data_IF_972850814096
#
_entry.id   IF_972850814096
#
_cell.length_a   1.000
_cell.length_b   1.000
_cell.length_c   1.000
_cell.angle_alpha   90.00
_cell.angle_beta   90.00
_cell.angle_gamma   90.00
#
_symmetry.space_group_name_H-M   'P 1'
#
loop_
_entity.id
_entity.type
_entity.pdbx_description
1 polymer ?
#
# COMPACT_ATOMS: atom_id res chain seq x y z
N UNK A 1 -19.25 -15.79 11.46
CA UNK A 1 -18.62 -15.10 12.18
C UNK A 1 -17.58 -15.56 12.81
N UNK A 2 -16.16 -14.60 13.12
CA UNK A 2 -15.12 -14.86 13.73
C UNK A 2 -15.69 -15.28 14.89
N UNK A 3 -14.83 -16.40 16.05
CA UNK A 3 -15.54 -16.81 17.35
C UNK A 3 -14.53 -15.41 17.91
N UNK A 4 -15.42 -15.74 19.67
CA UNK A 4 -14.56 -14.59 20.22
C UNK A 4 -13.21 -14.61 20.77
N UNK A 5 -13.56 -16.12 20.57
CA UNK A 5 -11.81 -16.59 21.03
C UNK A 5 -10.32 -15.91 19.71
N UNK A 6 -11.00 -15.29 18.92
CA UNK A 6 -10.15 -15.32 17.91
C UNK A 6 -10.53 -13.67 18.01
N UNK A 7 -11.14 -13.47 18.12
CA UNK A 7 -11.11 -11.59 18.31
C UNK A 7 -10.48 -11.38 19.86
N UNK A 8 -10.28 -12.26 20.47
CA UNK A 8 -9.45 -11.39 21.57
C UNK A 8 -7.90 -12.17 20.91
N UNK A 9 -7.81 -12.96 20.32
CA UNK A 9 -6.19 -12.98 19.83
C UNK A 9 -5.54 -11.75 18.52
N UNK A 10 -6.53 -11.61 18.55
CA UNK A 10 -6.60 -9.87 17.28
C UNK A 10 -6.22 -9.16 18.05
N UNK A 11 -7.21 -8.75 19.13
CA UNK A 11 -6.58 -7.75 20.44
C UNK A 11 -5.59 -7.93 20.65
N UNK A 12 -5.06 -8.79 21.51
CA UNK A 12 -3.98 -9.71 21.58
C UNK A 12 -2.76 -9.01 21.13
N UNK A 13 -2.74 -9.30 19.65
CA UNK A 13 -1.84 -8.94 18.22
C UNK A 13 -1.80 -7.39 18.48
N UNK A 14 -3.01 -6.67 18.73
CA UNK A 14 -3.04 -5.32 18.45
C UNK A 14 -2.45 -4.42 19.58
N UNK A 15 -2.92 -4.97 20.74
CA UNK A 15 -1.78 -4.41 22.28
C UNK A 15 -0.63 -4.85 21.82
N UNK A 16 0.22 -5.83 22.03
CA UNK A 16 1.45 -6.10 21.49
C UNK A 16 2.31 -4.92 20.62
N UNK A 17 1.84 -5.20 19.64
CA UNK A 17 1.79 -4.01 18.52
C UNK A 17 2.10 -2.57 19.33
N UNK A 18 1.33 -1.82 20.09
CA UNK A 18 0.83 -0.76 20.45
C UNK A 18 2.12 -0.54 21.74
N UNK A 19 2.74 -1.45 22.27
CA UNK A 19 3.35 -1.91 23.18
C UNK A 19 4.90 -1.61 22.70
N UNK A 20 5.15 -2.58 21.49
CA UNK A 20 6.18 -2.44 20.16
C UNK A 20 6.62 -1.00 20.37
N UNK A 21 5.13 0.17 19.55
CA UNK A 21 5.66 0.80 19.23
C UNK A 21 5.93 1.63 20.38
N UNK A 22 5.30 1.68 20.78
CA UNK A 22 5.76 2.94 22.78
C UNK A 22 6.79 2.34 23.31
N UNK A 23 7.65 1.69 23.09
CA UNK A 23 9.35 0.75 23.25
C UNK A 23 9.90 1.48 22.45
N UNK A 24 9.87 1.69 20.94
CA UNK A 24 10.78 2.10 20.06
C UNK A 24 10.01 3.81 20.25
N UNK A 25 9.10 4.08 20.57
CA UNK A 25 9.50 5.75 21.11
C UNK A 25 10.08 5.88 22.31
N UNK A 26 10.21 5.38 23.14
CA UNK A 26 10.61 5.30 24.14
C UNK A 26 12.35 5.37 23.49
N UNK A 27 12.73 4.21 23.65
CA UNK A 27 14.47 4.12 22.62
C UNK A 27 14.63 5.46 21.94
N UNK A 28 13.88 5.98 21.12
CA UNK A 28 13.83 7.48 20.18
C UNK A 28 14.44 8.73 21.49
N UNK A 29 13.44 8.71 22.67
CA UNK A 29 13.74 9.93 23.00
C UNK A 29 14.47 9.46 24.44
N UNK A 30 15.03 8.38 24.39
CA UNK A 30 16.34 8.07 25.22
C UNK A 30 17.89 8.61 24.38
N UNK A 31 17.87 8.48 22.42
CA UNK A 31 18.68 8.66 22.36
C UNK A 31 19.59 7.36 21.95
N UNK A 32 18.91 6.06 22.07
CA UNK A 32 19.37 4.86 22.51
C UNK A 32 18.98 4.18 20.41
N UNK A 33 18.25 4.84 19.98
CA UNK A 33 18.12 4.42 18.84
C UNK A 33 18.92 4.71 17.44
N UNK A 34 19.36 3.55 16.81
CA UNK A 34 20.59 3.34 15.65
C UNK A 34 19.86 3.95 14.35
N UNK A 35 20.65 4.64 13.60
CA UNK A 35 20.04 4.57 12.54
C UNK A 35 20.34 3.06 11.37
N UNK A 36 19.19 2.86 11.65
CA UNK A 36 19.76 1.34 10.64
C UNK A 36 19.28 1.43 9.33
N UNK A 37 18.70 2.65 8.67
CA UNK A 37 18.75 2.98 7.16
C UNK A 37 19.10 3.98 6.57
N UNK A 38 20.50 3.51 5.68
CA UNK A 38 21.07 4.59 5.17
C UNK A 38 20.20 5.56 4.30
N UNK A 39 21.07 6.83 4.84
CA UNK A 39 20.04 7.87 4.09
C UNK A 39 18.84 8.70 4.84
N UNK A 40 18.12 7.91 5.34
CA UNK A 40 17.13 8.41 6.27
C UNK A 40 17.69 9.35 7.76
N UNK A 41 16.81 10.47 8.18
CA UNK A 41 17.18 11.02 9.31
C UNK A 41 16.50 9.76 10.43
N UNK A 42 17.09 10.19 11.57
CA UNK A 42 16.60 9.29 12.99
C UNK A 42 15.01 9.20 13.33
N UNK A 43 14.37 10.10 12.83
CA UNK A 43 12.83 10.66 13.07
C UNK A 43 12.16 9.80 11.81
N UNK A 44 12.90 9.68 10.63
CA UNK A 44 12.47 8.94 9.69
C UNK A 44 12.23 7.41 9.85
N UNK A 45 13.58 7.37 10.34
CA UNK A 45 13.69 6.08 10.43
C UNK A 45 12.97 5.31 11.71
N UNK A 46 12.73 5.83 12.87
CA UNK A 46 11.81 5.80 13.97
C UNK A 46 10.55 4.86 12.72
N UNK A 47 9.69 6.36 12.27
CA UNK A 47 8.37 6.25 11.79
C UNK A 47 8.56 5.03 10.88
N UNK A 48 9.48 4.64 9.82
CA UNK A 48 9.55 3.49 9.36
C UNK A 48 9.31 1.97 9.74
N UNK A 49 10.12 1.91 11.60
CA UNK A 49 10.28 1.15 12.00
C UNK A 49 8.88 0.62 12.77
N UNK A 50 7.78 2.00 12.63
CA UNK A 50 6.50 1.85 13.60
C UNK A 50 5.74 1.26 12.42
N UNK A 51 5.78 1.67 11.09
CA UNK A 51 5.10 1.54 10.28
C UNK A 51 5.11 0.16 10.01
N UNK A 52 6.64 -0.41 10.01
CA UNK A 52 6.89 -2.15 9.47
C UNK A 52 5.83 -2.77 11.04
N UNK A 53 6.28 -2.54 12.08
CA UNK A 53 5.46 -3.08 13.27
C UNK A 53 4.22 -3.21 13.18
N UNK A 54 3.74 -2.09 12.98
CA UNK A 54 2.23 -2.04 12.74
C UNK A 54 1.45 -2.91 11.58
N UNK A 55 2.37 -2.81 10.16
CA UNK A 55 1.37 -3.35 8.98
C UNK A 55 2.39 -5.21 9.32
N UNK A 56 3.24 -5.64 9.97
CA UNK A 56 3.07 -7.27 10.26
C UNK A 56 1.98 -7.40 11.62
N UNK A 57 1.54 -6.10 12.39
CA UNK A 57 0.53 -6.48 13.45
C UNK A 57 -0.74 -6.91 12.62
N UNK A 58 -1.30 -6.14 11.39
CA UNK A 58 -2.17 -6.11 10.64
C UNK A 58 -1.69 -7.53 10.09
N UNK A 59 -0.96 -8.03 9.19
CA UNK A 59 -0.29 -9.12 8.41
C UNK A 59 -1.02 -10.52 9.16
N UNK A 60 -0.88 -10.34 10.43
CA UNK A 60 -0.73 -11.63 11.80
C UNK A 60 -2.13 -11.56 11.89
N UNK A 61 -3.03 -10.53 12.52
CA UNK A 61 -4.32 -10.44 12.44
C UNK A 61 -5.20 -11.11 11.10
N UNK A 62 -4.87 -11.08 9.76
CA UNK A 62 -5.00 -11.33 8.79
C UNK A 62 -5.12 -12.57 8.77
N UNK A 63 -3.80 -13.06 9.03
CA UNK A 63 -3.97 -15.13 9.07
C UNK A 63 -4.67 -15.38 10.04
N UNK A 64 -4.87 -14.76 10.96
CA UNK A 64 -5.96 -15.25 12.19
C UNK A 64 -7.40 -15.61 11.50
N UNK A 65 -7.61 -14.05 11.13
CA UNK A 65 -9.04 -13.86 10.53
C UNK A 65 -9.32 -15.09 9.48
N UNK A 66 -8.32 -15.10 8.66
CA UNK A 66 -8.21 -16.54 7.45
C UNK A 66 -8.64 -17.79 8.29
N UNK A 67 -8.43 -18.19 9.13
CA UNK A 67 -7.72 -19.49 10.15
C UNK A 67 -9.00 -19.70 10.13
N UNK A 68 -9.98 -18.67 10.79
CA UNK A 68 -11.10 -19.07 11.55
C UNK A 68 -12.52 -18.69 10.53
N UNK A 69 -12.53 -17.80 9.19
CA UNK A 69 -13.20 -17.75 8.42
C UNK A 69 -13.68 -18.43 7.51
N UNK A 70 -12.87 -19.82 7.47
CA UNK A 70 -12.84 -21.19 6.81
C UNK A 70 -13.21 -20.94 5.56
N UNK A 71 -14.00 -21.99 5.00
CA UNK A 71 -14.39 -22.00 3.33
C UNK A 71 -15.14 -21.28 3.06
N UNK A 72 -15.24 -20.01 3.45
CA UNK A 72 -16.69 -18.94 2.98
C UNK A 72 -16.88 -18.61 1.53
N UNK A 73 -17.23 -18.31 0.99
CA UNK A 73 -17.51 -17.30 -0.39
C UNK A 73 -16.62 -16.67 -0.59
N UNK A 74 -16.70 -15.43 0.53
CA UNK A 74 -15.73 -13.97 0.03
C UNK A 74 -14.52 -14.63 0.09
N UNK A 75 -13.55 -15.57 1.40
CA UNK A 75 -12.58 -16.04 0.88
C UNK A 75 -12.40 -16.90 -0.23
N UNK A 76 -13.57 -17.73 -0.94
CA UNK A 76 -13.15 -18.20 -2.15
C UNK A 76 -12.80 -17.38 -3.17
N UNK A 77 -13.36 -15.97 -3.30
CA UNK A 77 -13.37 -15.16 -4.10
C UNK A 77 -11.81 -14.71 -4.34
N UNK A 78 -11.20 -14.07 -2.80
CA UNK A 78 -10.48 -13.53 -2.90
C UNK A 78 -9.33 -14.85 -3.33
N UNK A 79 -9.75 -15.41 -3.10
CA UNK A 79 -8.15 -17.07 -2.71
C UNK A 79 -8.12 -17.59 -4.65
N UNK A 80 -9.25 -17.43 -5.52
CA UNK A 80 -9.40 -17.32 -7.10
C UNK A 80 -9.03 -15.96 -7.54
N UNK A 81 -9.02 -14.88 -7.00
CA UNK A 81 -9.00 -13.86 -7.58
C UNK A 81 -10.13 -13.33 -8.59
N UNK A 82 -10.93 -13.67 -8.16
CA UNK A 82 -12.48 -13.25 -8.68
C UNK A 82 -12.73 -11.83 -8.48
N UNK A 83 -12.43 -11.35 -7.06
CA UNK A 83 -13.12 -10.44 -6.60
C UNK A 83 -12.98 -10.10 -5.51
N UNK A 84 -12.67 -9.08 -4.82
CA UNK A 84 -11.63 -8.91 -3.08
C UNK A 84 -10.19 -9.31 -3.44
N UNK A 85 -9.35 -8.83 -2.10
CA UNK A 85 -7.99 -9.78 -2.05
C UNK A 85 -8.04 -9.98 -0.26
N UNK A 86 -7.22 -10.88 -0.25
CA UNK A 86 -6.97 -11.13 1.18
C UNK A 86 -6.79 -9.68 2.10
N UNK A 87 -6.30 -9.08 1.94
CA UNK A 87 -6.18 -7.70 2.54
C UNK A 87 -7.79 -6.50 2.66
N UNK A 88 -8.73 -7.24 2.03
CA UNK A 88 -10.01 -6.82 2.06
C UNK A 88 -10.61 -7.26 3.37
N UNK A 89 -10.19 -8.62 3.20
CA UNK A 89 -10.74 -9.56 4.13
C UNK A 89 -10.17 -9.36 5.53
N UNK A 90 -9.31 -9.21 5.50
CA UNK A 90 -8.70 -8.61 6.77
C UNK A 90 -9.08 -7.14 6.97
N UNK A 91 -9.46 -6.16 6.44
CA UNK A 91 -9.82 -4.99 6.96
C UNK A 91 -11.25 -5.48 7.92
N UNK A 92 -11.97 -6.22 6.68
CA UNK A 92 -13.78 -6.48 7.24
C UNK A 92 -13.61 -7.36 8.56
N UNK A 93 -12.71 -8.25 8.64
CA UNK A 93 -12.61 -9.50 9.96
C UNK A 93 -11.45 -9.23 11.10
N UNK A 94 -10.30 -8.76 10.38
CA UNK A 94 -9.07 -8.69 11.37
C UNK A 94 -9.23 -7.04 11.68
N UNK A 95 -8.37 -6.41 11.34
CA UNK A 95 -8.64 -5.21 12.03
C UNK A 95 -8.05 -3.99 10.47
N UNK A 96 -8.42 -2.98 10.07
CA UNK A 96 -7.94 -2.16 9.05
C UNK A 96 -6.77 -1.80 9.24
N UNK A 97 -5.99 -1.66 10.41
CA UNK A 97 -4.44 -1.29 10.41
C UNK A 97 -4.14 0.24 10.34
N UNK A 98 -2.87 0.64 9.87
CA UNK A 98 -1.83 1.96 9.77
C UNK A 98 -2.98 3.00 8.66
N UNK A 99 -3.17 3.69 9.13
CA UNK A 99 -3.40 4.84 7.95
C UNK A 99 -2.66 5.52 7.44
N UNK A 100 -2.17 6.35 6.17
CA UNK A 100 -1.30 6.96 5.80
C UNK A 100 -1.71 8.13 4.86
N UNK A 101 -1.05 9.27 5.11
CA UNK A 101 -1.05 10.31 4.27
C UNK A 101 0.06 10.83 3.54
N UNK A 102 0.41 10.62 2.50
CA UNK A 102 1.71 11.05 1.32
C UNK A 102 2.77 10.03 1.62
N UNK A 103 2.34 8.64 2.22
CA UNK A 103 3.21 7.82 2.61
C UNK A 103 4.04 8.72 4.12
N UNK A 104 3.51 8.96 4.99
CA UNK A 104 3.56 8.69 6.57
C UNK A 104 2.44 8.91 7.39
N UNK A 105 2.99 8.40 8.31
CA UNK A 105 1.30 8.39 9.67
C UNK A 105 0.90 9.76 9.88
N UNK A 106 -0.58 9.37 10.03
CA UNK A 106 -1.61 11.07 10.38
C UNK A 106 -0.61 11.68 11.10
N UNK A 107 -0.59 12.71 10.93
CA UNK A 107 0.24 13.94 11.66
C UNK A 107 0.02 15.02 11.45
N UNK A 108 -0.72 15.57 10.25
CA UNK A 108 -1.41 17.17 9.50
C UNK A 108 -2.56 17.09 10.59
N UNK A 109 -2.82 18.02 11.15
CA UNK A 109 -3.76 18.70 12.21
C UNK A 109 -3.43 19.81 12.95
N UNK A 110 -4.16 19.39 14.59
CA UNK A 110 -4.10 20.57 14.99
C UNK A 110 -2.64 21.26 15.83
N UNK A 111 -1.84 21.82 16.28
CA UNK A 111 -0.71 22.38 16.82
C UNK A 111 -0.04 21.07 17.78
N UNK A 112 0.83 20.40 17.14
CA UNK A 112 1.41 19.25 17.46
C UNK A 112 0.69 17.74 18.04
N UNK A 113 -0.46 17.88 17.04
CA UNK A 113 -1.10 16.57 17.57
C UNK A 113 -2.49 15.98 16.41
N UNK A 114 -2.98 15.10 15.58
CA UNK A 114 -3.75 15.50 14.81
C UNK A 114 -5.09 15.86 14.56
N UNK A 115 -5.59 15.28 16.31
CA UNK A 115 -6.74 15.29 16.82
C UNK A 115 -7.29 15.81 17.68
N UNK A 116 -7.86 16.83 18.49
CA UNK A 116 -8.10 17.36 19.51
C UNK A 116 -8.42 16.36 20.69
N UNK A 117 -8.66 15.40 20.86
CA UNK A 117 -8.85 14.06 21.64
C UNK A 117 -7.72 13.31 22.42
N UNK A 118 -6.58 14.17 21.43
CA UNK A 118 -5.24 13.66 21.97
C UNK A 118 -4.68 14.44 22.69
N UNK A 119 -3.85 14.03 23.27
CA UNK A 119 -2.32 15.16 24.02
C UNK A 119 -1.71 15.64 22.86
N UNK A 120 -0.80 16.77 23.45
CA UNK A 120 -0.47 17.68 22.74
C UNK A 120 0.93 16.75 22.96
N UNK A 121 1.78 16.45 21.14
CA UNK A 121 3.03 15.28 20.91
C UNK A 121 2.97 14.14 21.42
N UNK A 122 1.37 13.56 21.53
CA UNK A 122 1.24 12.00 21.43
C UNK A 122 1.37 11.64 20.04
N UNK A 123 2.61 10.72 20.09
CA UNK A 123 2.95 9.83 18.83
C UNK A 123 2.77 8.60 18.72
N UNK A 124 2.12 7.77 19.95
CA UNK A 124 1.33 6.77 20.06
C UNK A 124 0.55 6.47 18.66
N UNK A 125 0.12 4.88 18.50
CA UNK A 125 -0.09 4.20 17.09
C UNK A 125 -1.68 5.06 16.59
N UNK A 126 -2.37 4.87 17.76
CA UNK A 126 -3.64 5.08 17.32
C UNK A 126 -3.65 6.98 17.45
N UNK A 127 -2.86 7.97 18.49
CA UNK A 127 -2.83 9.07 17.86
C UNK A 127 -2.44 9.51 16.38
N UNK A 128 -2.04 8.41 16.04
CA UNK A 128 -1.18 8.76 14.45
C UNK A 128 -2.01 8.05 13.49
N UNK A 129 -3.07 7.58 13.70
CA UNK A 129 -3.95 6.75 12.50
C UNK A 129 -3.92 5.74 12.14
N UNK A 130 -3.47 4.53 13.62
CA UNK A 130 -3.35 3.08 13.61
C UNK A 130 -4.83 2.72 14.06
N UNK A 131 -5.53 1.81 13.07
CA UNK A 131 -7.23 1.74 13.17
C UNK A 131 -6.85 0.54 13.97
N UNK A 132 -7.52 -0.42 14.70
CA UNK A 132 -7.33 -1.31 15.59
C UNK A 132 -8.97 -2.06 15.26
N UNK A 133 -9.80 -1.70 15.19
CA UNK A 133 -10.97 -2.42 14.73
C UNK A 133 -11.21 -2.56 13.49
N UNK A 134 -12.15 -3.38 12.94
CA UNK A 134 -12.29 -3.96 11.65
C UNK A 134 -13.76 -3.41 11.21
N UNK A 135 -14.10 -3.74 9.50
CA UNK A 135 -15.55 -2.63 9.42
C UNK A 135 -16.60 -3.62 9.83
N UNK A 136 -16.86 -5.01 10.35
CA UNK A 136 -17.43 -5.65 10.96
C UNK A 136 -17.81 -5.34 12.33
N UNK A 137 -16.97 -5.18 13.13
CA UNK A 137 -16.89 -4.40 14.22
C UNK A 137 -17.90 -3.06 15.28
N UNK A 138 -16.91 -2.43 13.35
CA UNK A 138 -17.31 -0.96 13.32
C UNK A 138 -16.29 -0.38 13.88
N UNK A 139 -16.41 1.45 13.28
CA UNK A 139 -14.93 1.57 13.76
C UNK A 139 -15.22 3.38 14.93
N UNK A 140 -14.61 3.09 15.60
CA UNK A 140 -14.69 4.61 16.71
C UNK A 140 -14.38 5.60 15.71
N UNK A 141 -15.35 7.06 16.49
CA UNK A 141 -15.34 8.14 15.93
C UNK A 141 -13.97 8.38 15.43
N UNK A 142 -12.73 8.46 16.02
CA UNK A 142 -11.19 8.96 15.78
C UNK A 142 -10.59 7.96 14.63
N UNK A 143 -11.18 6.96 14.81
CA UNK A 143 -10.38 5.59 13.71
C UNK A 143 -11.82 6.06 12.37
N UNK A 144 -12.68 6.52 12.40
CA UNK A 144 -13.45 6.44 11.53
C UNK A 144 -13.14 7.73 10.51
N UNK A 145 -12.57 8.57 11.48
CA UNK A 145 -11.97 10.28 10.94
C UNK A 145 -10.63 9.73 10.69
N UNK A 146 -9.51 9.16 11.04
CA UNK A 146 -8.66 8.44 10.37
C UNK A 146 -8.51 7.83 9.03
N UNK A 147 -9.99 6.98 8.68
CA UNK A 147 -9.74 6.00 7.31
C UNK A 147 -10.41 6.86 6.70
N UNK A 148 -11.45 7.97 7.02
CA UNK A 148 -11.55 9.14 5.70
C UNK A 148 -10.66 9.90 5.44
N UNK A 149 -9.46 9.96 6.36
CA UNK A 149 -8.31 11.09 5.73
C UNK A 149 -7.30 10.20 4.83
N UNK A 150 -7.19 8.94 5.08
CA UNK A 150 -6.63 7.74 4.19
C UNK A 150 -7.52 7.08 2.89
N UNK A 151 -8.70 7.38 2.91
CA UNK A 151 -9.67 7.23 1.72
C UNK A 151 -9.48 8.61 0.84
N UNK A 152 -9.45 9.47 1.32
CA UNK A 152 -9.34 10.77 0.19
C UNK A 152 -7.86 11.06 -0.59
N UNK A 153 -6.89 10.60 0.10
CA UNK A 153 -5.74 10.24 -0.32
C UNK A 153 -6.01 9.37 -2.05
N UNK A 154 -6.31 7.93 -1.50
CA UNK A 154 -6.74 7.30 -2.99
C UNK A 154 -6.99 7.56 -3.91
N UNK A 155 -8.43 8.36 -3.54
CA UNK A 155 -9.16 9.46 -4.50
C UNK A 155 -8.70 10.56 -5.08
N UNK A 156 -7.43 11.22 -4.58
CA UNK A 156 -7.17 12.26 -5.21
C UNK A 156 -5.02 11.93 -6.43
N UNK A 157 -5.12 10.66 -6.11
CA UNK A 157 -3.57 10.05 -6.05
C UNK A 157 -4.62 9.19 -8.01
N UNK A 158 -5.47 8.64 -8.06
CA UNK A 158 -6.33 8.45 -8.93
C UNK A 158 -6.73 9.14 -9.80
N UNK A 159 -7.15 10.40 -9.36
CA UNK A 159 -7.27 11.81 -10.07
C UNK A 159 -6.19 12.23 -10.88
N UNK A 160 -5.18 12.30 -10.21
CA UNK A 160 -3.79 12.83 -10.70
C UNK A 160 -3.00 11.97 -11.40
N UNK A 161 -3.27 10.63 -11.19
CA UNK A 161 -2.20 9.06 -12.35
C UNK A 161 -2.97 9.47 -13.45
N UNK A 162 -4.08 9.74 -13.65
CA UNK A 162 -4.98 9.62 -15.05
C UNK A 162 -4.75 11.11 -16.01
N UNK A 163 -4.92 11.84 -14.83
CA UNK A 163 -4.24 13.18 -16.25
C UNK A 163 -2.48 13.38 -16.70
N UNK A 164 -1.80 12.54 -16.08
CA UNK A 164 -0.28 12.39 -16.24
C UNK A 164 0.06 11.18 -17.16
N UNK A 165 -0.22 10.29 -16.93
CA UNK A 165 -0.70 9.18 -17.71
C UNK A 165 -1.36 9.34 -18.85
N UNK A 166 -2.99 9.99 -19.48
CA UNK A 166 -2.86 9.84 -20.37
C UNK A 166 -1.78 11.26 -21.47
N UNK A 167 -1.54 11.85 -20.48
CA UNK A 167 -0.63 12.72 -21.26
C UNK A 167 0.51 12.50 -21.95
N UNK A 168 1.39 11.60 -21.14
CA UNK A 168 2.56 10.95 -21.57
C UNK A 168 2.23 10.02 -22.56
N UNK A 169 1.12 9.24 -22.62
CA UNK A 169 0.78 8.52 -23.52
C UNK A 169 0.26 9.77 -24.51
N UNK A 170 -0.58 10.21 -25.08
CA UNK A 170 -0.49 11.00 -26.01
C UNK A 170 1.28 12.01 -26.94
N UNK A 171 1.58 11.97 -25.74
CA UNK A 171 3.14 12.72 -25.92
C UNK A 171 3.87 11.61 -26.91
N UNK A 172 3.83 10.35 -26.28
CA UNK A 172 4.53 9.27 -26.66
C UNK A 172 4.04 8.86 -28.36
N UNK A 173 2.35 8.63 -28.00
CA UNK A 173 1.76 8.39 -29.10
C UNK A 173 2.09 9.61 -30.43
N UNK A 174 2.38 10.67 -30.54
CA UNK A 174 2.83 11.61 -31.48
C UNK A 174 3.86 11.72 -31.65
N UNK A 175 4.61 11.43 -31.24
CA UNK A 175 6.44 11.68 -31.32
C UNK A 175 6.71 9.98 -31.99
N UNK A 176 5.81 9.04 -31.96
CA UNK A 176 6.47 7.08 -32.43
C UNK A 176 4.97 6.84 -33.62
N UNK A 177 4.32 7.68 -33.72
CA UNK A 177 2.96 7.13 -34.79
C UNK A 177 3.63 7.19 -36.39
N UNK A 178 4.77 7.70 -36.80
CA UNK A 178 4.94 7.45 -37.93
C UNK A 178 6.12 6.39 -38.20
N UNK A 179 6.73 5.21 -36.87
CA UNK A 179 7.81 4.80 -37.33
C UNK A 179 6.82 3.29 -37.57
N UNK A 180 7.24 2.30 -38.40
CA UNK A 180 7.20 1.29 -39.72
C UNK A 180 8.00 -0.15 -39.57
N UNK A 181 8.01 -0.86 -39.63
CA UNK A 181 8.54 -1.71 -39.77
C UNK A 181 8.68 -2.11 -41.45
N UNK A 182 9.64 -2.51 -41.68
CA UNK A 182 10.32 -2.50 -43.29
C UNK A 182 10.09 -3.91 -43.44
N UNK A 183 10.32 -4.39 -44.76
CA UNK A 183 10.39 -5.79 -45.27
C UNK A 183 11.74 -6.55 -45.17
N UNK A 184 12.82 -5.57 -44.45
CA UNK A 184 14.19 -5.86 -44.49
C UNK A 184 14.28 -5.58 -42.72
N UNK A 185 13.34 -5.86 -42.03
CA UNK A 185 13.44 -5.95 -40.61
C UNK A 185 13.79 -4.46 -39.56
N UNK A 186 14.15 -3.73 -40.38
CA UNK A 186 14.23 -2.55 -40.10
C UNK A 186 13.23 -1.71 -39.71
N UNK A 187 13.51 -0.58 -38.48
CA UNK A 187 12.13 0.28 -38.37
C UNK A 187 12.57 1.60 -38.54
N UNK A 188 11.95 2.31 -39.47
CA UNK A 188 12.36 3.45 -39.99
C UNK A 188 11.05 4.86 -39.63
N UNK A 189 11.31 5.91 -39.42
CA UNK A 189 10.71 7.48 -39.64
C UNK A 189 9.95 7.87 -40.65
N UNK A 190 9.60 8.96 -40.43
CA UNK A 190 9.44 9.25 -41.45
C UNK A 190 10.70 10.60 -42.20
N UNK A 191 10.41 10.61 -43.65
CA UNK A 191 11.77 11.06 -43.94
C UNK A 191 13.02 9.68 -44.46
N UNK A 192 12.51 8.73 -43.74
CA UNK A 192 13.17 7.13 -44.49
C UNK A 192 14.63 6.55 -43.28
N UNK A 193 14.58 7.81 -42.07
CA UNK A 193 15.62 7.32 -41.76
C UNK A 193 15.69 6.67 -40.46
N UNK A 194 16.66 5.52 -40.88
CA UNK A 194 16.57 4.55 -39.63
C UNK A 194 16.60 4.45 -38.06
N UNK A 195 15.78 4.03 -37.77
CA UNK A 195 16.27 4.04 -35.83
C UNK A 195 16.26 2.84 -35.46
N UNK A 196 15.86 1.60 -35.82
CA UNK A 196 16.31 0.37 -35.32
C UNK A 196 16.75 -0.43 -36.85
N UNK A 197 17.83 -0.93 -36.35
CA UNK A 197 18.77 -1.64 -37.60
C UNK A 197 17.65 -3.05 -37.68
N UNK A 198 17.00 -3.77 -36.31
CA UNK A 198 16.47 -4.99 -36.38
C UNK A 198 15.19 -4.84 -35.27
N UNK A 199 13.48 -4.75 -35.71
CA UNK A 199 13.00 -4.58 -34.60
C UNK A 199 13.06 -5.19 -33.66
N UNK A 200 13.26 -4.69 -32.31
CA UNK A 200 13.09 -5.13 -30.68
C UNK A 200 14.39 -6.20 -30.59
N UNK A 201 15.36 -5.51 -31.17
CA UNK A 201 16.70 -6.51 -31.24
C UNK A 201 16.99 -7.86 -31.26
N UNK A 202 15.45 -8.34 -31.51
CA UNK A 202 15.26 -9.80 -31.74
C UNK A 202 14.57 -10.21 -33.32
N UNK A 203 13.49 -9.22 -33.75
CA UNK A 203 12.43 -9.51 -34.34
C UNK A 203 11.68 -10.17 -34.31
N UNK A 204 11.15 -10.07 -33.19
CA UNK A 204 10.22 -11.18 -32.72
C UNK A 204 9.18 -10.07 -32.11
N UNK A 205 7.67 -10.31 -32.78
CA UNK A 205 6.99 -9.70 -32.21
C UNK A 205 5.83 -9.93 -30.87
N UNK A 206 6.25 -9.04 -29.98
CA UNK A 206 5.94 -9.25 -28.78
C UNK A 206 4.57 -9.73 -28.40
N UNK A 207 3.63 -9.49 -29.70
CA UNK A 207 2.42 -10.46 -29.53
C UNK A 207 2.38 -11.99 -29.75
N UNK A 208 3.56 -12.29 -30.43
CA UNK A 208 3.42 -13.67 -30.92
C UNK A 208 4.65 -14.58 -29.86
N UNK A 209 5.73 -13.54 -29.33
CA UNK A 209 6.70 -14.75 -28.33
C UNK A 209 6.47 -15.46 -27.69
N UNK A 210 5.20 -15.68 -26.87
CA UNK A 210 4.84 -17.08 -26.51
C UNK A 210 4.83 -18.31 -27.24
N UNK A 211 4.11 -17.92 -28.42
CA UNK A 211 3.98 -18.94 -29.14
C UNK A 211 5.29 -19.82 -29.74
N UNK A 212 6.36 -18.99 -29.69
CA UNK A 212 7.58 -19.31 -30.57
C UNK A 212 8.06 -19.94 -28.83
N UNK A 213 8.00 -19.53 -27.58
CA UNK A 213 8.79 -20.54 -26.96
C UNK A 213 8.21 -22.01 -26.98
N UNK A 214 6.95 -22.47 -27.30
CA UNK A 214 5.93 -23.68 -27.20
C UNK A 214 6.26 -24.44 -28.49
N UNK A 215 7.01 -24.15 -29.22
CA UNK A 215 7.10 -25.18 -30.33
C UNK A 215 8.69 -25.34 -30.60
#
# INVERSE_FOLDING_TARGET
DIPDEAREKINEIAKKAEENVNKLIESYEKGELQIIIPGKSLRESLEDMIMNELGKARDEAGKIAEQYLGKNSVVIMAKIGARGSMLNLTQVAGMVGQQAVRGKRVSRGYYKRALPHFKKGDVSAEAAGFVKSCFKTGLSPTEYFFHSMGGRESLVDTAIRTARSGYMQRRLINALQDLKVYEDGTVRGDGGLIIQFIYGGDGVDPMKKGYLEMS
#
